data_IF_450523280190
#
_entry.id   IF_450523280190
#
_cell.length_a   1.000
_cell.length_b   1.000
_cell.length_c   1.000
_cell.angle_alpha   90.00
_cell.angle_beta   90.00
_cell.angle_gamma   90.00
#
_symmetry.space_group_name_H-M   'P 1'
#
loop_
_entity.id
_entity.type
_entity.pdbx_description
1 polymer ?
#
# COMPACT_ATOMS: atom_id res chain seq x y z
N UNK A 1 -18.07 15.23 0.96
CA UNK A 1 -17.63 14.01 1.18
C UNK A 1 -18.57 12.93 1.06
N UNK A 2 -18.38 11.91 0.18
CA UNK A 2 -19.37 10.72 0.45
C UNK A 2 -18.42 10.17 1.73
N UNK A 3 -19.07 10.13 2.74
CA UNK A 3 -18.56 10.24 4.38
C UNK A 3 -19.57 8.87 4.88
N UNK A 4 -20.08 8.06 3.96
CA UNK A 4 -20.80 6.82 4.49
C UNK A 4 -20.04 5.33 3.34
N UNK A 5 -19.70 5.63 2.25
CA UNK A 5 -19.63 4.14 1.10
C UNK A 5 -17.55 4.01 1.71
N UNK A 6 -16.80 4.65 1.98
CA UNK A 6 -15.68 3.79 2.45
C UNK A 6 -16.06 2.97 3.68
N UNK A 7 -15.31 1.93 3.95
CA UNK A 7 -14.48 1.78 5.67
C UNK A 7 -14.18 2.69 6.77
N UNK A 8 -13.87 2.62 7.60
CA UNK A 8 -13.60 3.03 8.53
C UNK A 8 -12.12 3.75 8.54
N UNK A 9 -11.52 2.38 7.97
CA UNK A 9 -9.81 2.64 7.09
C UNK A 9 -9.80 3.62 6.31
N UNK A 10 -10.48 3.20 5.01
CA UNK A 10 -10.61 4.38 3.75
C UNK A 10 -10.98 5.73 4.62
N UNK A 11 -11.69 5.90 5.33
CA UNK A 11 -11.99 7.59 6.22
C UNK A 11 -11.05 7.89 6.66
N UNK A 12 -9.72 7.33 7.51
CA UNK A 12 -9.08 7.40 8.10
C UNK A 12 -7.97 7.93 7.55
N UNK A 13 -7.77 7.24 6.65
CA UNK A 13 -6.47 7.38 5.30
C UNK A 13 -6.27 8.31 4.67
N UNK A 14 -7.77 8.59 4.37
CA UNK A 14 -8.45 10.25 3.49
C UNK A 14 -8.75 11.14 4.08
N UNK A 15 -8.79 11.52 5.33
CA UNK A 15 -9.05 12.33 6.03
C UNK A 15 -10.44 12.70 6.60
N UNK A 16 -10.82 11.91 6.38
CA UNK A 16 -12.59 11.90 6.48
C UNK A 16 -13.24 11.25 5.23
N UNK A 17 -12.86 10.96 4.40
CA UNK A 17 -13.40 10.23 3.40
C UNK A 17 -12.50 10.52 1.40
N UNK A 18 -13.20 10.03 0.41
CA UNK A 18 -13.30 10.74 -0.49
C UNK A 18 -13.34 12.18 -0.95
N UNK A 19 -12.30 12.60 -1.82
CA UNK A 19 -12.49 14.07 -1.72
C UNK A 19 -12.93 14.37 -3.25
N UNK A 20 -14.24 14.51 -3.32
CA UNK A 20 -14.38 15.08 -5.00
C UNK A 20 -13.58 15.86 -5.61
N UNK A 21 -13.39 16.06 -6.91
CA UNK A 21 -12.31 16.51 -8.00
C UNK A 21 -10.58 16.01 -7.77
N UNK A 22 -10.80 14.90 -6.46
CA UNK A 22 -9.00 14.58 -6.45
C UNK A 22 -8.73 13.15 -7.47
N UNK A 23 -7.17 13.47 -7.37
CA UNK A 23 -6.28 12.09 -8.00
C UNK A 23 -5.94 11.64 -7.20
N UNK A 24 -5.73 10.27 -6.45
CA UNK A 24 -5.15 9.37 -5.31
C UNK A 24 -4.23 8.45 -6.21
N UNK A 25 -3.16 8.00 -6.03
CA UNK A 25 -1.91 7.10 -6.57
C UNK A 25 -2.38 5.83 -5.00
N UNK A 26 -2.59 5.29 -5.85
CA UNK A 26 -2.30 3.32 -4.78
C UNK A 26 -1.05 2.66 -5.67
N UNK A 27 0.00 2.89 -4.53
CA UNK A 27 1.26 2.61 -5.01
C UNK A 27 1.56 1.22 -3.99
N UNK A 28 2.28 0.50 -4.88
CA UNK A 28 2.81 -0.44 -3.87
C UNK A 28 3.46 -2.12 -4.88
N UNK A 29 3.91 -3.01 -4.35
CA UNK A 29 4.34 -4.20 -5.06
C UNK A 29 3.27 -5.11 -6.06
N UNK A 30 4.13 -5.57 -7.01
CA UNK A 30 2.62 -6.13 -8.18
C UNK A 30 2.26 -7.70 -7.40
N UNK A 31 0.81 -7.88 -7.33
CA UNK A 31 0.52 -8.85 -6.60
C UNK A 31 0.01 -8.73 -5.26
N UNK A 32 0.36 -7.15 -4.22
CA UNK A 32 0.76 -7.32 -3.62
C UNK A 32 -1.14 -7.25 -2.57
N UNK A 33 -2.24 -6.63 -3.33
CA UNK A 33 -3.41 -6.90 -3.43
C UNK A 33 -4.34 -5.46 -3.57
N UNK A 34 -2.99 -4.26 -4.28
CA UNK A 34 -4.18 -3.01 -5.09
C UNK A 34 -5.46 -2.70 -5.30
N UNK A 35 -5.79 -3.99 -6.52
CA UNK A 35 -6.52 -3.75 -7.77
C UNK A 35 -8.06 -5.12 -6.60
N UNK A 36 -7.66 -5.49 -5.40
CA UNK A 36 -8.62 -6.48 -4.80
C UNK A 36 -8.96 -5.02 -3.83
N UNK A 37 -8.47 -4.68 -3.56
CA UNK A 37 -8.29 -3.28 -2.38
C UNK A 37 -10.09 -2.34 -3.00
N UNK A 38 -9.31 -1.98 -3.92
CA UNK A 38 -9.69 -1.35 -5.10
C UNK A 38 -11.57 -1.76 -5.32
N UNK A 39 -11.11 -2.57 -5.84
CA UNK A 39 -12.94 -3.99 -5.76
C UNK A 39 -13.68 -4.08 -5.10
N UNK A 40 -13.34 -4.01 -3.42
CA UNK A 40 -13.45 -3.74 -2.18
C UNK A 40 -14.56 -2.94 -1.94
N UNK A 41 -13.49 -1.56 -2.69
CA UNK A 41 -14.07 -0.21 -2.38
C UNK A 41 -15.18 -0.03 -3.57
N UNK A 42 -14.74 -0.34 -4.58
CA UNK A 42 -16.22 0.17 -5.44
C UNK A 42 -17.24 -0.66 -5.73
N UNK A 43 -16.78 -1.84 -4.45
CA UNK A 43 -18.27 -2.78 -4.00
C UNK A 43 -19.23 -1.86 -3.45
N UNK A 44 -18.45 -1.41 -2.03
CA UNK A 44 -19.14 -0.81 -0.85
C UNK A 44 -20.02 0.22 -1.46
N UNK A 45 -19.19 1.07 -2.41
CA UNK A 45 -19.65 2.76 -2.89
C UNK A 45 -20.61 2.32 -3.73
N UNK A 46 -20.87 1.06 -4.51
CA UNK A 46 -21.84 0.69 -5.39
C UNK A 46 -23.39 -0.09 -4.68
N UNK A 47 -22.51 -0.13 -3.60
CA UNK A 47 -24.01 -1.17 -2.68
C UNK A 47 -24.69 0.27 -1.98
N UNK A 48 -23.86 1.67 -1.85
CA UNK A 48 -24.64 2.66 -1.57
C UNK A 48 -24.99 3.59 -2.94
N UNK A 49 -25.35 3.11 -4.63
CA UNK A 49 -25.57 3.48 -5.21
C UNK A 49 -24.96 4.64 -5.87
N UNK A 50 -23.47 4.56 -4.97
CA UNK A 50 -22.58 5.71 -5.71
C UNK A 50 -22.17 5.02 -7.45
N UNK A 51 -22.42 5.65 -8.65
CA UNK A 51 -22.07 5.36 -9.91
C UNK A 51 -20.79 5.02 -9.86
N UNK A 52 -19.80 3.94 -10.00
CA UNK A 52 -18.68 3.79 -9.92
C UNK A 52 -18.19 3.04 -11.62
N UNK A 53 -16.97 3.56 -12.47
CA UNK A 53 -16.46 3.34 -13.14
C UNK A 53 -14.84 2.50 -13.51
N UNK A 54 -14.77 1.44 -13.41
CA UNK A 54 -13.61 0.66 -12.94
C UNK A 54 -12.97 0.44 -14.67
N UNK A 55 -12.18 1.21 -15.27
CA UNK A 55 -10.95 0.91 -16.40
C UNK A 55 -9.86 0.05 -15.93
N UNK A 56 -10.02 -1.11 -16.66
CA UNK A 56 -8.61 -1.77 -16.59
C UNK A 56 -7.95 -2.06 -17.96
N UNK A 57 -6.92 -1.68 -17.86
CA UNK A 57 -5.88 -2.23 -19.05
C UNK A 57 -5.14 -3.34 -18.86
N UNK A 58 -4.83 -3.99 -17.89
CA UNK A 58 -4.16 -5.54 -18.02
C UNK A 58 -4.96 -6.64 -17.54
N UNK A 59 -6.15 -6.54 -17.13
CA UNK A 59 -7.05 -7.52 -17.08
C UNK A 59 -8.04 -7.50 -18.00
N UNK A 60 -8.55 -8.51 -18.83
CA UNK A 60 -10.18 -8.76 -19.17
C UNK A 60 -11.22 -8.82 -18.31
N UNK A 61 -12.26 -8.35 -19.31
CA UNK A 61 -13.79 -8.09 -17.80
C UNK A 61 -14.05 -9.96 -17.57
N UNK A 62 -13.57 -11.03 -17.86
CA UNK A 62 -13.91 -12.43 -17.59
C UNK A 62 -13.24 -12.34 -15.99
N UNK A 63 -11.41 -11.84 -16.50
CA UNK A 63 -10.75 -11.84 -14.90
C UNK A 63 -11.25 -11.32 -13.74
N UNK A 64 -11.58 -9.80 -14.50
CA UNK A 64 -12.29 -8.68 -13.03
C UNK A 64 -13.21 -9.48 -12.63
N UNK A 65 -14.60 -10.36 -13.30
CA UNK A 65 -15.61 -10.95 -13.35
C UNK A 65 -15.05 -11.77 -12.02
N UNK A 66 -14.36 -12.44 -12.53
CA UNK A 66 -13.95 -14.19 -11.36
C UNK A 66 -13.26 -14.10 -10.19
N UNK A 67 -13.05 -12.21 -10.09
CA UNK A 67 -11.86 -11.73 -8.93
C UNK A 67 -13.29 -10.80 -8.10
N UNK A 68 -13.95 -10.31 -9.11
CA UNK A 68 -15.35 -9.73 -8.22
C UNK A 68 -16.60 -11.18 -7.20
N UNK A 69 -16.96 -12.23 -7.85
CA UNK A 69 -17.16 -13.18 -7.65
C UNK A 69 -16.57 -13.65 -6.11
N UNK A 70 -15.57 -13.59 -6.30
CA UNK A 70 -15.03 -13.68 -4.67
C UNK A 70 -15.21 -13.14 -3.49
N UNK A 71 -15.57 -11.52 -4.15
CA UNK A 71 -15.37 -10.14 -3.38
C UNK A 71 -16.77 -10.62 -2.72
N UNK A 72 -17.97 -10.77 -3.97
CA UNK A 72 -19.02 -10.86 -3.16
C UNK A 72 -20.01 -10.15 -4.65
N UNK A 73 -21.59 -9.68 -4.18
CA UNK A 73 -22.64 -9.41 -5.04
C UNK A 73 -21.80 -7.91 -5.53
N UNK A 74 -21.96 -7.98 -6.93
CA UNK A 74 -22.05 -6.09 -7.23
C UNK A 74 -23.02 -5.74 -7.63
N UNK A 75 -23.85 -4.33 -7.69
CA UNK A 75 -24.44 -4.19 -8.18
C UNK A 75 -24.63 -3.23 -9.27
N UNK A 76 -25.70 -2.98 -10.04
CA UNK A 76 -25.73 -2.14 -11.56
C UNK A 76 -24.90 -0.71 -11.50
N UNK A 77 -24.60 -0.31 -10.18
CA UNK A 77 -23.92 1.05 -10.31
C UNK A 77 -22.28 0.73 -10.32
N UNK A 78 -21.52 -0.22 -10.42
CA UNK A 78 -20.33 -0.52 -10.86
C UNK A 78 -20.01 -0.73 -12.15
N UNK A 79 -19.38 -0.16 -12.87
CA UNK A 79 -19.57 -0.19 -14.87
C UNK A 79 -18.06 -0.87 -14.57
N UNK A 80 -17.55 -1.91 -15.74
CA UNK A 80 -16.61 -2.19 -16.12
C UNK A 80 -15.58 -1.89 -17.26
N UNK A 81 -14.89 -1.32 -17.86
CA UNK A 81 -14.20 -0.89 -18.88
C UNK A 81 -12.86 -1.70 -19.48
N UNK A 82 -12.44 -2.23 -20.26
CA UNK A 82 -11.33 -3.13 -20.78
C UNK A 82 -10.88 -1.55 -22.10
N UNK A 83 -10.24 -0.35 -21.53
CA UNK A 83 -9.65 0.17 -22.54
C UNK A 83 -7.96 0.34 -21.89
N UNK A 84 -7.07 0.99 -23.08
CA UNK A 84 -5.94 1.96 -22.69
C UNK A 84 -6.09 3.16 -23.47
N UNK A 85 -6.70 3.52 -24.07
CA UNK A 85 -6.82 4.83 -24.74
C UNK A 85 -7.36 5.88 -23.44
N UNK A 86 -6.85 6.58 -23.52
CA UNK A 86 -7.45 7.87 -22.58
C UNK A 86 -8.25 8.99 -23.10
N UNK A 87 -8.31 8.97 -25.07
CA UNK A 87 -9.47 9.80 -25.60
C UNK A 87 -10.83 8.78 -25.15
N UNK A 88 -10.88 7.31 -25.51
CA UNK A 88 -11.81 6.86 -24.88
C UNK A 88 -12.43 6.68 -23.74
N UNK A 89 -11.43 6.30 -22.75
CA UNK A 89 -11.74 6.86 -21.83
C UNK A 89 -12.19 7.79 -20.90
N UNK A 90 -11.69 9.03 -21.47
CA UNK A 90 -12.13 10.00 -21.18
C UNK A 90 -13.86 10.22 -21.62
N UNK A 91 -13.81 10.09 -23.00
CA UNK A 91 -15.26 10.18 -23.22
C UNK A 91 -16.66 9.65 -22.82
N UNK A 92 -15.98 8.44 -22.12
CA UNK A 92 -16.60 7.07 -21.83
C UNK A 92 -17.20 7.53 -20.30
N UNK A 93 -15.95 8.52 -19.54
CA UNK A 93 -16.43 8.93 -17.94
C UNK A 93 -17.23 10.66 -18.44
N UNK A 94 -16.91 11.00 -19.61
CA UNK A 94 -17.95 12.39 -20.03
C UNK A 94 -19.36 11.89 -19.92
N UNK A 95 -19.72 11.02 -20.83
CA UNK A 95 -20.91 10.19 -20.86
C UNK A 95 -21.34 9.50 -19.83
N UNK A 96 -20.99 8.52 -19.12
CA UNK A 96 -21.17 7.98 -18.25
C UNK A 96 -21.16 8.70 -16.47
N UNK A 97 -20.76 10.26 -16.71
CA UNK A 97 -20.85 10.80 -15.55
C UNK A 97 -20.44 10.08 -14.23
N UNK A 98 -19.49 9.05 -13.86
CA UNK A 98 -19.18 8.23 -12.54
C UNK A 98 -18.89 9.54 -11.51
N UNK A 99 -19.14 8.99 -10.19
CA UNK A 99 -18.50 9.79 -9.48
C UNK A 99 -17.57 9.16 -8.68
N UNK A 100 -17.42 7.82 -8.84
CA UNK A 100 -15.67 7.70 -8.55
C UNK A 100 -15.19 6.59 -10.16
N UNK A 101 -13.53 6.59 -11.07
CA UNK A 101 -13.14 6.48 -11.24
C UNK A 101 -12.24 5.64 -10.56
N UNK A 102 -11.70 4.02 -11.10
CA UNK A 102 -10.97 3.31 -11.08
C UNK A 102 -9.62 3.19 -12.51
N UNK A 103 -8.50 3.52 -12.42
CA UNK A 103 -7.47 3.50 -13.77
C UNK A 103 -6.36 2.22 -12.85
N UNK A 104 -6.83 0.79 -13.16
CA UNK A 104 -6.03 -0.35 -13.07
C UNK A 104 -5.09 -1.06 -14.33
N UNK A 105 -3.88 -0.27 -14.23
CA UNK A 105 -3.09 0.93 -13.99
C UNK A 105 -2.47 1.75 -14.60
N UNK A 106 -2.05 2.55 -14.31
CA UNK A 106 -1.62 3.76 -15.06
C UNK A 106 -0.53 3.37 -16.41
N UNK A 107 0.31 2.45 -15.91
CA UNK A 107 1.33 2.24 -16.46
C UNK A 107 0.68 1.74 -17.85
N UNK A 108 -0.52 0.76 -17.95
CA UNK A 108 -0.71 0.57 -19.29
C UNK A 108 -1.38 1.66 -20.10
N UNK A 109 -2.28 2.56 -19.60
CA UNK A 109 -2.77 3.57 -19.98
C UNK A 109 -1.67 4.54 -21.27
N UNK A 110 -2.73 5.00 -22.28
CA UNK A 110 -1.26 5.78 -23.55
C UNK A 110 -2.34 6.66 -23.78
N UNK A 111 -1.90 8.17 -24.42
CA UNK A 111 -2.36 9.05 -25.38
C UNK A 111 -1.59 8.98 -26.65
N UNK A 112 -1.76 9.02 -27.54
CA UNK A 112 -1.70 9.38 -28.75
C UNK A 112 -1.29 10.58 -29.07
N UNK A 113 -1.49 11.57 -28.49
CA UNK A 113 -0.37 13.08 -28.43
C UNK A 113 0.83 12.83 -28.08
N UNK A 114 1.85 11.48 -27.65
CA UNK A 114 2.76 11.18 -26.98
C UNK A 114 3.69 9.58 -27.53
N UNK A 115 4.64 10.19 -27.92
CA UNK A 115 5.37 9.06 -29.20
C UNK A 115 6.13 7.91 -28.41
N UNK A 116 5.75 8.15 -27.20
CA UNK A 116 6.53 6.91 -26.52
C UNK A 116 5.98 5.97 -26.15
N UNK A 117 6.42 4.83 -25.36
CA UNK A 117 5.72 3.47 -25.74
C UNK A 117 4.90 4.04 -24.43
N UNK A 118 3.62 3.05 -24.05
CA UNK A 118 3.16 3.05 -23.12
C UNK A 118 4.01 2.60 -21.79
N UNK A 119 3.75 2.94 -20.51
CA UNK A 119 4.68 2.75 -19.39
C UNK A 119 5.81 3.31 -19.22
N UNK A 120 6.16 4.09 -20.36
CA UNK A 120 7.31 5.18 -20.11
C UNK A 120 7.08 6.49 -19.06
N UNK A 121 8.07 6.60 -18.91
CA UNK A 121 8.12 7.89 -18.00
C UNK A 121 7.06 9.07 -19.04
N UNK A 122 7.08 9.43 -19.78
CA UNK A 122 6.79 10.87 -20.47
C UNK A 122 4.79 10.22 -20.68
N UNK A 123 4.57 9.20 -21.28
CA UNK A 123 3.27 8.92 -21.41
C UNK A 123 2.65 8.11 -19.97
N UNK A 124 3.56 8.16 -18.61
CA UNK A 124 2.71 7.75 -17.35
C UNK A 124 2.90 9.30 -17.01
N UNK A 125 3.00 10.23 -17.20
CA UNK A 125 3.37 11.69 -16.46
C UNK A 125 1.73 12.59 -17.75
N UNK A 126 2.13 11.89 -18.52
CA UNK A 126 0.72 12.95 -19.56
C UNK A 126 -0.97 12.11 -19.10
N UNK A 127 -0.51 10.72 -18.76
CA UNK A 127 -1.63 9.79 -18.63
C UNK A 127 -2.47 10.48 -17.39
N UNK A 128 -1.29 10.66 -16.59
CA UNK A 128 -1.65 11.45 -15.34
C UNK A 128 -2.25 12.97 -15.35
N UNK A 129 -1.63 13.74 -15.78
CA UNK A 129 -2.05 14.79 -16.02
C UNK A 129 -3.60 15.32 -16.99
N UNK A 130 -3.76 14.42 -17.74
CA UNK A 130 -5.48 14.25 -18.50
C UNK A 130 -6.20 13.92 -17.34
N UNK A 131 -5.54 12.93 -16.26
CA UNK A 131 -6.74 12.14 -15.47
C UNK A 131 -7.14 13.33 -14.39
N UNK A 132 -6.21 13.93 -14.27
CA UNK A 132 -6.26 15.29 -13.24
C UNK A 132 -7.31 16.16 -13.91
N UNK A 133 -7.09 16.87 -14.76
CA UNK A 133 -7.37 17.83 -15.48
C UNK A 133 -9.16 17.22 -15.61
N UNK A 134 -9.26 15.97 -16.04
CA UNK A 134 -10.97 15.39 -16.03
C UNK A 134 -11.54 15.11 -14.35
N UNK A 135 -10.45 14.41 -13.72
CA UNK A 135 -11.02 14.84 -12.30
C UNK A 135 -11.64 16.19 -11.31
N UNK A 136 -10.49 17.18 -11.80
CA UNK A 136 -11.47 19.04 -11.64
C UNK A 136 -12.46 19.41 -12.44
N UNK A 137 -12.55 18.51 -13.33
CA UNK A 137 -13.41 19.67 -14.70
C UNK A 137 -14.75 18.45 -14.28
N UNK A 138 -14.75 17.57 -14.14
CA UNK A 138 -16.20 17.06 -13.57
C UNK A 138 -16.27 16.83 -12.06
N UNK A 139 -15.53 16.93 -11.21
CA UNK A 139 -15.87 16.81 -9.67
C UNK A 139 -15.94 15.15 -9.60
N UNK A 140 -14.69 14.83 -9.83
CA UNK A 140 -14.96 12.96 -9.79
C UNK A 140 -13.79 12.69 -9.20
N UNK A 141 -13.74 11.75 -8.63
CA UNK A 141 -12.56 11.12 -7.85
C UNK A 141 -12.36 9.78 -8.44
N UNK A 142 -10.64 10.15 -8.86
CA UNK A 142 -10.01 9.16 -9.63
C UNK A 142 -9.25 8.49 -8.84
N UNK A 143 -9.06 7.30 -8.76
CA UNK A 143 -8.37 6.26 -8.70
C UNK A 143 -6.99 5.62 -9.59
N UNK A 144 -5.56 6.06 -9.08
CA UNK A 144 -5.23 5.16 -10.35
C UNK A 144 -4.19 4.36 -9.41
N UNK A 145 -3.86 3.43 -9.90
CA UNK A 145 -2.43 2.30 -9.32
C UNK A 145 -1.34 2.33 -10.43
N UNK A 146 -0.53 1.98 -9.47
CA UNK A 146 1.11 2.32 -9.86
C UNK A 146 2.09 1.07 -9.15
N UNK A 147 2.27 0.31 -10.19
CA UNK A 147 3.28 -0.97 -9.75
C UNK A 147 4.61 -0.55 -10.03
N UNK A 148 4.83 -0.82 -8.07
CA UNK A 148 6.42 -0.36 -7.81
C UNK A 148 7.93 -1.30 -9.00
N UNK A 149 8.22 -0.65 -9.62
CA UNK A 149 9.15 -1.22 -10.68
C UNK A 149 11.00 -1.37 -9.70
N UNK A 150 11.07 -2.45 -9.80
CA UNK A 150 12.84 -2.57 -9.31
C UNK A 150 14.13 -2.04 -10.09
N UNK A 151 13.33 -1.95 -11.18
CA UNK A 151 14.45 -1.21 -12.47
C UNK A 151 13.62 -0.57 -13.74
N UNK A 152 14.28 0.98 -13.82
CA UNK A 152 14.09 1.93 -14.17
C UNK A 152 13.23 1.94 -15.51
N UNK A 153 12.98 0.92 -16.06
CA UNK A 153 12.66 1.22 -17.80
C UNK A 153 10.92 1.46 -17.62
N UNK A 154 10.12 1.47 -16.34
CA UNK A 154 8.65 1.45 -16.65
C UNK A 154 8.55 2.81 -15.49
N UNK A 155 8.25 3.80 -15.94
CA UNK A 155 7.71 4.72 -14.60
C UNK A 155 6.82 4.56 -13.07
N UNK A 156 7.38 4.58 -12.24
CA UNK A 156 7.28 4.18 -11.46
C UNK A 156 6.12 4.93 -10.22
N UNK A 157 5.73 4.70 -9.25
CA UNK A 157 4.50 5.66 -8.70
C UNK A 157 5.09 7.13 -7.83
N UNK A 158 6.95 6.83 -7.88
CA UNK A 158 7.20 8.08 -7.05
C UNK A 158 7.50 9.37 -8.42
N UNK A 159 7.30 8.77 -9.76
CA UNK A 159 7.19 10.19 -10.61
C UNK A 159 6.16 10.68 -11.01
N UNK A 160 5.09 10.15 -9.89
CA UNK A 160 3.69 10.52 -9.83
C UNK A 160 3.06 11.42 -8.33
N UNK A 161 3.93 11.04 -7.58
CA UNK A 161 3.70 11.69 -6.46
C UNK A 161 3.06 12.83 -6.36
N UNK A 162 4.59 13.75 -7.21
CA UNK A 162 3.91 15.36 -7.19
C UNK A 162 2.79 16.10 -7.68
N UNK A 163 1.90 15.02 -8.79
CA UNK A 163 1.53 15.28 -9.65
C UNK A 163 0.11 15.40 -8.96
N UNK A 164 -0.30 14.51 -8.02
CA UNK A 164 -1.35 13.96 -7.11
C UNK A 164 -1.71 14.26 -6.18
N UNK A 165 -2.89 14.55 -5.81
CA UNK A 165 -3.65 14.96 -4.57
C UNK A 165 -3.05 14.22 -3.30
N UNK A 166 -3.20 12.85 -3.32
CA UNK A 166 -2.97 11.97 -2.17
C UNK A 166 -2.34 10.92 -3.05
N UNK A 167 -1.23 10.17 -2.22
CA UNK A 167 -0.70 9.18 -2.41
C UNK A 167 -0.96 8.15 -1.32
N UNK A 168 -1.20 7.33 -1.47
CA UNK A 168 -1.32 5.88 -0.73
C UNK A 168 -0.07 4.63 -1.38
N UNK A 169 0.55 4.26 0.00
CA UNK A 169 1.01 2.80 -0.31
C UNK A 169 0.50 2.16 0.58
N UNK A 170 1.03 0.00 -0.98
CA UNK A 170 0.56 -0.88 0.13
C UNK A 170 1.68 -1.83 0.18
N UNK A 171 2.09 -1.74 1.27
CA UNK A 171 3.10 -2.91 2.05
C UNK A 171 2.82 -3.80 2.55
N UNK A 172 3.91 -4.79 2.13
CA UNK A 172 3.62 -6.03 2.75
C UNK A 172 4.45 -6.99 2.16
N UNK A 173 4.58 -8.28 2.61
CA UNK A 173 5.69 -9.25 2.17
C UNK A 173 4.56 -10.13 1.86
N UNK A 174 4.93 -10.90 0.26
CA UNK A 174 4.21 -11.63 -0.39
C UNK A 174 3.96 -13.21 0.19
N UNK A 175 4.75 -13.43 1.22
CA UNK A 175 4.83 -14.70 2.38
C UNK A 175 4.02 -14.32 3.63
N UNK A 176 3.60 -12.84 3.73
CA UNK A 176 2.68 -12.76 5.09
C UNK A 176 1.62 -12.52 4.35
N UNK A 177 0.74 -13.08 5.86
CA UNK A 177 -0.93 -12.49 5.69
C UNK A 177 -1.49 -11.24 5.87
N UNK A 178 -0.66 -10.18 5.80
CA UNK A 178 -0.62 -8.99 6.15
C UNK A 178 -0.61 -7.73 5.14
N UNK A 179 -0.95 -6.72 5.17
CA UNK A 179 -0.98 -5.81 4.40
C UNK A 179 -1.06 -4.98 5.36
N UNK A 180 -0.10 -3.44 4.87
CA UNK A 180 -0.41 -2.37 5.49
C UNK A 180 -1.01 -1.36 4.52
N UNK A 181 -1.26 -0.35 4.87
CA UNK A 181 -1.67 0.83 3.55
C UNK A 181 -1.56 2.08 4.23
N UNK A 182 -0.50 3.06 4.20
CA UNK A 182 -0.43 3.91 4.53
C UNK A 182 -0.25 5.02 3.70
N UNK A 183 -0.74 6.13 3.99
CA UNK A 183 -0.47 7.59 3.45
C UNK A 183 0.87 8.09 3.74
N UNK A 184 1.33 8.56 2.69
CA UNK A 184 2.27 9.24 2.46
C UNK A 184 2.22 10.93 1.95
N UNK A 185 1.38 10.86 1.35
CA UNK A 185 0.97 12.50 1.14
C UNK A 185 -0.72 12.36 0.58
N UNK A 186 -1.03 13.35 1.48
CA UNK A 186 -2.37 13.75 1.71
C UNK A 186 -3.01 15.65 1.69
N UNK A 187 -3.19 15.81 0.84
CA UNK A 187 -3.79 17.30 0.82
C UNK A 187 -4.47 17.69 1.79
N UNK A 188 -5.44 16.68 2.09
CA UNK A 188 -6.76 17.20 2.50
C UNK A 188 -6.95 16.77 3.70
N UNK A 189 -5.80 15.85 4.28
CA UNK A 189 -5.67 15.71 5.59
C UNK A 189 -4.63 15.18 6.25
N UNK A 190 -3.94 14.22 7.52
CA UNK A 190 -3.48 13.91 7.82
C UNK A 190 -2.22 12.61 7.10
N UNK A 191 -1.52 12.51 7.07
CA UNK A 191 -0.74 11.41 6.87
C UNK A 191 -0.88 10.06 7.49
N UNK A 192 -0.75 10.61 9.20
CA UNK A 192 -0.51 9.66 10.25
C UNK A 192 -0.67 8.80 10.52
N UNK A 193 -2.04 8.24 9.77
CA UNK A 193 -2.97 6.88 10.33
C UNK A 193 -2.32 5.80 8.92
N UNK A 194 -2.73 4.77 9.72
CA UNK A 194 -2.17 3.08 8.75
C UNK A 194 -3.36 2.72 8.85
N UNK A 195 -3.35 1.81 7.63
CA UNK A 195 -4.86 1.04 7.57
C UNK A 195 -3.81 -0.78 7.23
N UNK A 196 -4.48 -1.79 8.45
CA UNK A 196 -3.70 -3.35 8.80
C UNK A 196 -5.24 -4.11 7.96
N UNK A 197 -4.61 -4.53 6.87
CA UNK A 197 -5.13 -5.87 6.69
C UNK A 197 -4.77 -7.16 6.30
N UNK A 198 -5.67 -8.55 6.66
CA UNK A 198 -5.36 -9.62 6.13
C UNK A 198 -5.70 -10.15 4.86
N UNK A 199 -4.92 -10.81 4.32
CA UNK A 199 -5.11 -11.51 3.33
C UNK A 199 -5.97 -12.41 3.53
N UNK A 200 -7.54 -12.68 2.87
CA UNK A 200 -8.30 -13.83 3.24
C UNK A 200 -8.62 -14.35 1.82
N UNK A 201 -9.22 -15.39 1.68
CA UNK A 201 -9.91 -16.05 0.28
C UNK A 201 -11.02 -15.43 -0.32
N UNK A 202 -12.09 -14.87 0.81
CA UNK A 202 -12.81 -13.42 0.36
C UNK A 202 -12.23 -11.87 -0.16
N UNK A 203 -10.85 -12.05 -0.28
CA UNK A 203 -10.41 -10.46 -0.38
C UNK A 203 -9.61 -10.03 1.06
N UNK A 204 -9.27 -8.89 1.21
CA UNK A 204 -8.77 -7.81 2.13
C UNK A 204 -9.68 -8.15 3.35
N UNK A 205 -9.07 -8.18 4.61
CA UNK A 205 -10.02 -8.32 5.69
C UNK A 205 -9.68 -6.86 7.02
N UNK A 206 -10.07 -5.97 7.42
CA UNK A 206 -9.33 -5.12 8.44
C UNK A 206 -8.50 -5.50 9.49
N UNK A 207 -7.81 -5.35 10.23
CA UNK A 207 -7.49 -5.86 11.33
C UNK A 207 -7.97 -4.71 12.33
N UNK A 208 -8.78 -4.93 13.37
CA UNK A 208 -9.33 -4.02 14.05
C UNK A 208 -7.96 -3.60 15.24
N UNK A 209 -7.48 -4.56 15.75
CA UNK A 209 -6.26 -5.04 16.51
C UNK A 209 -5.24 -5.16 16.29
N UNK A 210 -4.26 -4.62 15.59
CA UNK A 210 -3.21 -5.20 15.20
C UNK A 210 -2.14 -5.61 16.10
N UNK A 211 -1.85 -4.73 16.87
CA UNK A 211 -1.17 -5.23 18.11
C UNK A 211 -1.64 -6.95 18.59
N UNK A 212 -2.97 -7.11 19.24
CA UNK A 212 -3.37 -8.71 19.54
C UNK A 212 -2.59 -9.22 18.45
N UNK A 213 -3.02 -9.10 17.25
CA UNK A 213 -2.85 -10.28 16.27
C UNK A 213 -0.92 -10.22 15.88
N UNK A 214 0.00 -8.98 15.60
CA UNK A 214 1.17 -9.48 15.91
C UNK A 214 1.78 -10.36 17.21
N UNK A 215 1.38 -10.23 18.06
CA UNK A 215 1.76 -10.94 19.32
C UNK A 215 0.79 -12.05 19.17
N UNK A 216 0.16 -12.78 18.63
CA UNK A 216 -0.43 -13.87 18.54
C UNK A 216 0.47 -15.20 18.36
N UNK A 217 1.59 -15.48 18.07
CA UNK A 217 1.88 -16.21 18.11
C UNK A 217 3.18 -15.77 19.10
N UNK A 218 3.45 -15.21 19.45
CA UNK A 218 4.68 -14.78 20.78
C UNK A 218 4.43 -16.38 21.74
N UNK A 219 5.67 -16.94 22.02
CA UNK A 219 6.15 -17.62 22.91
C UNK A 219 5.96 -17.03 24.39
N UNK A 220 5.72 -17.42 25.51
CA UNK A 220 5.43 -17.08 26.53
C UNK A 220 7.42 -17.81 27.12
N UNK A 221 7.73 -16.85 27.95
CA UNK A 221 9.12 -16.80 28.66
C UNK A 221 10.27 -17.19 27.62
N UNK A 222 10.04 -17.05 26.17
CA UNK A 222 11.62 -17.13 25.47
C UNK A 222 12.51 -16.21 25.32
N UNK A 223 13.46 -16.77 25.44
CA UNK A 223 14.77 -15.55 25.69
C UNK A 223 15.13 -15.16 24.05
N UNK A 224 15.32 -13.56 23.98
CA UNK A 224 15.24 -13.43 22.71
C UNK A 224 14.19 -12.84 22.19
N UNK A 225 13.13 -12.94 22.88
CA UNK A 225 11.95 -12.22 22.09
C UNK A 225 11.40 -11.10 23.41
N UNK A 226 11.21 -9.86 22.68
CA UNK A 226 10.48 -8.65 23.20
C UNK A 226 9.28 -8.16 22.78
N UNK A 227 8.16 -7.51 23.67
CA UNK A 227 7.48 -6.63 22.77
C UNK A 227 7.71 -5.20 23.53
N UNK A 228 8.17 -4.42 21.68
CA UNK A 228 8.34 -2.98 21.57
C UNK A 228 6.63 -2.23 21.32
N UNK A 229 6.77 -1.15 21.42
CA UNK A 229 5.47 -0.39 21.32
C UNK A 229 6.21 0.63 20.24
N UNK A 230 5.52 0.56 18.80
CA UNK A 230 5.70 1.68 17.74
C UNK A 230 4.96 2.66 17.59
N UNK A 231 4.82 3.92 17.37
CA UNK A 231 3.96 4.58 17.19
C UNK A 231 3.44 5.14 15.48
N UNK A 232 2.64 4.25 14.85
CA UNK A 232 2.14 4.74 13.38
C UNK A 232 1.47 5.88 13.59
N UNK A 233 1.69 6.75 13.33
CA UNK A 233 0.61 8.01 13.40
C UNK A 233 0.29 8.76 14.58
N UNK A 234 -1.06 7.98 14.73
CA UNK A 234 -1.59 8.25 15.73
C UNK A 234 -2.04 6.82 16.95
N UNK A 235 -1.70 5.50 16.25
CA UNK A 235 -2.19 4.42 16.60
C UNK A 235 -0.34 3.92 17.34
N UNK A 236 -0.70 3.49 18.79
CA UNK A 236 0.29 2.47 19.02
C UNK A 236 0.34 1.14 19.10
N UNK A 237 1.14 0.56 18.44
CA UNK A 237 1.13 -0.83 17.78
C UNK A 237 2.11 -1.30 18.45
N UNK A 238 1.96 -2.92 19.42
CA UNK A 238 3.12 -3.62 19.89
C UNK A 238 2.90 -4.42 18.82
N UNK A 239 4.44 -4.59 18.89
CA UNK A 239 4.89 -5.38 17.76
C UNK A 239 6.11 -6.60 19.07
N UNK A 240 6.27 -7.83 18.47
CA UNK A 240 7.50 -8.44 18.90
C UNK A 240 8.85 -8.78 18.09
N UNK A 241 10.14 -8.08 19.01
CA UNK A 241 11.22 -7.98 18.09
C UNK A 241 12.04 -9.14 18.30
N UNK A 242 12.34 -10.07 17.84
CA UNK A 242 13.37 -11.10 17.72
C UNK A 242 14.97 -11.19 17.78
N UNK A 243 15.43 -11.40 18.41
CA UNK A 243 16.88 -11.53 18.20
C UNK A 243 17.52 -12.68 18.96
N UNK A 244 18.67 -13.23 17.97
CA UNK A 244 19.03 -14.62 17.99
C UNK A 244 20.76 -13.87 18.15
N UNK A 245 21.38 -14.21 18.65
CA UNK A 245 22.93 -14.26 18.94
C UNK A 245 23.45 -15.12 19.22
N UNK A 246 24.56 -15.78 18.39
CA UNK A 246 25.43 -16.78 18.65
C UNK A 246 26.96 -16.71 18.43
N UNK A 247 27.46 -17.29 19.11
CA UNK A 247 29.21 -17.35 18.37
C UNK A 247 29.44 -18.08 16.95
N UNK A 248 30.00 -16.88 15.91
CA UNK A 248 30.16 -17.74 14.70
C UNK A 248 31.52 -18.25 14.35
N UNK A 249 31.22 -19.28 13.67
CA UNK A 249 31.89 -20.27 12.71
C UNK A 249 33.01 -19.79 11.97
N UNK A 250 32.60 -18.75 11.62
CA UNK A 250 33.28 -17.85 10.48
C UNK A 250 34.70 -16.85 10.88
N UNK A 251 35.06 -16.64 10.18
CA UNK A 251 35.99 -15.95 10.54
C UNK A 251 35.11 -14.14 10.12
N UNK A 252 34.47 -14.23 9.37
CA UNK A 252 33.38 -13.00 9.29
C UNK A 252 31.53 -13.41 9.56
N UNK A 253 31.88 -12.42 11.15
CA UNK A 253 30.44 -12.86 11.25
C UNK A 253 29.18 -12.18 10.68
N UNK A 254 28.28 -13.18 10.75
CA UNK A 254 26.64 -12.52 9.92
C UNK A 254 25.98 -12.04 10.47
N UNK A 255 25.22 -11.13 10.17
CA UNK A 255 24.43 -10.20 10.63
C UNK A 255 23.16 -10.30 9.69
N UNK A 256 21.70 -10.07 9.99
CA UNK A 256 21.32 -10.25 9.46
C UNK A 256 19.54 -9.44 10.06
N UNK A 257 19.11 -8.46 9.40
CA UNK A 257 18.09 -7.76 9.86
C UNK A 257 17.19 -8.22 8.82
N UNK A 258 15.57 -7.88 9.38
CA UNK A 258 14.17 -8.03 8.98
C UNK A 258 13.37 -7.04 9.13
N UNK A 259 12.94 -6.57 8.47
CA UNK A 259 11.66 -5.39 9.74
C UNK A 259 12.42 -4.00 9.92
N UNK A 260 13.61 -3.76 10.25
CA UNK A 260 14.78 -2.67 10.45
C UNK A 260 15.57 -2.48 9.56
N UNK A 261 16.67 -1.70 9.61
CA UNK A 261 17.78 -1.13 9.11
C UNK A 261 19.05 -1.78 9.73
N UNK A 262 19.73 -2.50 8.98
CA UNK A 262 20.74 -3.34 9.09
C UNK A 262 21.91 -2.60 9.75
N UNK A 263 22.47 -1.32 9.10
CA UNK A 263 23.25 -0.42 9.77
C UNK A 263 22.79 -0.05 11.13
N UNK A 264 21.73 0.01 11.34
CA UNK A 264 21.05 0.39 12.71
C UNK A 264 21.35 -0.54 13.49
N UNK A 265 21.15 -1.71 13.30
CA UNK A 265 21.66 -3.04 14.00
C UNK A 265 22.95 -3.12 14.30
N UNK A 266 24.15 -3.06 13.42
CA UNK A 266 25.61 -2.77 13.63
C UNK A 266 25.97 -1.68 14.65
N UNK A 267 25.51 -0.27 14.67
CA UNK A 267 25.39 0.15 15.33
C UNK A 267 25.01 0.65 17.10
N UNK A 268 23.89 -0.55 17.14
CA UNK A 268 23.57 -0.81 18.58
C UNK A 268 24.24 -2.13 19.06
N UNK A 269 24.42 -2.83 18.33
CA UNK A 269 25.56 -4.01 18.76
C UNK A 269 27.09 -3.81 19.34
N UNK A 270 28.17 -2.31 18.53
CA UNK A 270 28.52 -1.69 18.56
C UNK A 270 28.57 -0.90 20.28
N UNK A 271 27.26 -0.16 19.82
CA UNK A 271 27.31 -0.17 21.40
C UNK A 271 27.13 -0.47 22.56
N UNK A 272 26.32 -1.52 22.62
CA UNK A 272 26.18 -2.55 23.20
C UNK A 272 27.38 -3.36 24.07
N UNK A 273 28.37 -3.52 22.58
CA UNK A 273 29.50 -4.24 23.09
C UNK A 273 30.38 -2.82 23.99
N UNK A 274 30.60 -1.56 23.64
CA UNK A 274 31.30 -1.01 24.10
C UNK A 274 30.51 -0.94 25.56
N UNK A 275 29.53 -0.32 25.66
CA UNK A 275 28.48 0.04 27.08
C UNK A 275 28.84 -1.11 27.89
N UNK A 276 28.47 -2.38 27.72
CA UNK A 276 27.84 -3.15 27.99
C UNK A 276 29.21 -4.31 28.41
N UNK A 277 30.82 -4.09 27.75
CA UNK A 277 31.56 -4.92 27.74
C UNK A 277 31.22 -6.30 27.23
N UNK A 278 30.19 -6.79 26.53
CA UNK A 278 29.61 -7.83 26.41
C UNK A 278 30.36 -8.28 24.71
N UNK A 279 31.14 -9.55 24.21
CA UNK A 279 32.25 -9.38 23.21
C UNK A 279 30.97 -9.75 22.42
N UNK A 280 30.82 -9.32 20.96
CA UNK A 280 29.67 -9.28 20.33
C UNK A 280 30.50 -9.16 18.99
N UNK A 281 31.61 -8.94 18.70
CA UNK A 281 32.30 -8.84 17.28
C UNK A 281 32.63 -10.24 16.37
N UNK A 282 32.52 -11.31 17.36
CA UNK A 282 32.34 -12.14 16.95
C UNK A 282 31.48 -13.36 17.20
N UNK A 283 30.72 -12.73 17.08
CA UNK A 283 28.56 -13.13 17.22
C UNK A 283 28.19 -13.42 15.75
N UNK A 284 27.54 -14.14 15.15
CA UNK A 284 26.58 -13.48 14.36
C UNK A 284 25.35 -12.96 15.01
N UNK A 285 24.44 -12.20 14.26
CA UNK A 285 23.47 -11.70 14.45
C UNK A 285 22.08 -12.10 13.90
N UNK A 286 21.12 -11.91 14.51
CA UNK A 286 19.43 -12.74 13.56
C UNK A 286 18.83 -11.39 14.31
N UNK A 287 18.51 -10.32 14.04
CA UNK A 287 17.31 -9.24 14.11
C UNK A 287 16.17 -9.54 13.16
N UNK A 288 15.05 -9.53 13.74
CA UNK A 288 13.66 -9.96 12.95
C UNK A 288 12.46 -9.01 13.73
N UNK A 289 11.69 -8.32 12.52
CA UNK A 289 10.40 -7.86 13.41
C UNK A 289 9.47 -8.83 12.81
N UNK A 290 8.69 -9.89 14.12
CA UNK A 290 7.54 -10.36 13.50
C UNK A 290 6.30 -9.42 13.23
N UNK A 291 5.60 -10.26 12.08
CA UNK A 291 4.36 -9.86 11.12
C UNK A 291 4.96 -9.17 9.88
N UNK A 292 6.06 -8.75 9.38
CA UNK A 292 7.05 -8.72 8.14
C UNK A 292 6.88 -7.10 7.71
N UNK A 293 6.88 -6.32 9.11
CA UNK A 293 6.62 -4.95 8.98
C UNK A 293 8.11 -4.58 9.05
N UNK A 294 8.10 -3.47 8.42
CA UNK A 294 9.48 -2.86 8.08
C UNK A 294 9.11 -0.97 9.24
N UNK A 295 9.64 -1.31 10.41
CA UNK A 295 9.65 -0.14 11.37
C UNK A 295 11.07 0.67 11.42
N UNK A 296 11.03 1.83 11.37
CA UNK A 296 12.10 2.71 11.58
C UNK A 296 11.78 3.51 12.92
N UNK A 297 10.90 3.41 13.67
CA UNK A 297 10.82 4.47 15.31
C UNK A 297 11.70 4.07 15.76
N UNK A 298 12.18 5.24 16.44
CA UNK A 298 13.56 4.64 17.41
C UNK A 298 12.83 4.12 18.47
N UNK A 299 11.62 4.34 19.55
CA UNK A 299 11.76 3.73 20.16
C UNK A 299 11.98 2.09 20.30
N UNK A 300 12.01 1.33 19.33
CA UNK A 300 12.28 -0.02 19.09
C UNK A 300 13.21 -0.51 18.93
N UNK A 301 14.00 0.50 19.27
CA UNK A 301 15.77 0.16 19.22
C UNK A 301 16.34 -0.29 20.93
N UNK A 302 15.00 0.03 22.18
CA UNK A 302 15.67 -0.40 22.80
C UNK A 302 14.88 -2.04 23.15
N UNK A 303 14.30 -2.03 22.51
CA UNK A 303 13.87 -3.60 22.63
C UNK A 303 14.94 -4.67 21.66
#
# INVERSE_FOLDING_TARGET
>A
GYSSAASDVYKRQLGGGIVKGSLVLVGGDPGIGKSTLLLQMCKKAAEQKVPVLYVSGEESLNQIKMRAERIGNFTDSLKLLCETNLDIVGNVIENEKPSIVIIDSIQTMYSDEVASAPGSVSQVREATAVLMQIAKRFDISIFIVGHVTKEGAVAGPRTLEHMVDTVLYFEGDRYESYRILRGVKNRFGSTNEIGVFEMKSEGLVEVENPSEYMLSGKPQNASGSIVACSIEGSRPILLEIQALVCHSFFNNPRRTANGTDYNKVNLLMAVIEKRLNIQLSDCDAYINIAGGIKMNEPAIDLG
#
